data_IF_349053174610
#
_entry.id   IF_349053174610
#
_cell.length_a   1.000
_cell.length_b   1.000
_cell.length_c   1.000
_cell.angle_alpha   90.00
_cell.angle_beta   90.00
_cell.angle_gamma   90.00
#
_symmetry.space_group_name_H-M   'P 1'
#
loop_
_entity.id
_entity.type
_entity.pdbx_description
1 polymer ?
#
# COMPACT_ATOMS: atom_id res chain seq x y z
N UNK A 1 -17.13 38.42 14.95
CA UNK A 1 -17.12 36.86 14.02
C UNK A 1 -15.38 36.27 13.78
N UNK A 2 -14.89 35.35 15.19
CA UNK A 2 -13.73 34.54 14.64
C UNK A 2 -13.63 33.42 13.39
N UNK A 3 -13.33 34.05 12.57
CA UNK A 3 -12.83 33.03 11.40
C UNK A 3 -12.81 31.35 11.87
N UNK A 4 -13.30 30.22 11.76
CA UNK A 4 -13.16 29.05 12.08
C UNK A 4 -12.58 28.63 10.93
N UNK A 5 -11.55 28.65 10.54
CA UNK A 5 -10.32 28.77 9.56
C UNK A 5 -9.88 27.26 10.11
N UNK A 6 -10.65 26.57 9.66
CA UNK A 6 -10.68 24.91 9.57
C UNK A 6 -8.69 24.59 9.98
N UNK A 7 -8.92 24.20 11.81
CA UNK A 7 -8.08 23.46 12.44
C UNK A 7 -8.07 22.42 12.43
N UNK A 8 -8.44 21.49 11.16
CA UNK A 8 -7.43 20.15 10.93
C UNK A 8 -6.27 20.26 11.11
N UNK A 9 -5.67 19.95 12.21
CA UNK A 9 -4.11 19.42 12.55
C UNK A 9 -3.76 18.81 10.94
N UNK A 10 -2.16 19.54 11.00
CA UNK A 10 -1.95 18.88 9.35
C UNK A 10 -1.24 17.74 10.10
N UNK A 11 -1.69 16.35 9.84
CA UNK A 11 -0.91 15.18 10.09
C UNK A 11 -0.11 15.16 9.52
N UNK A 12 1.14 14.71 9.99
CA UNK A 12 2.55 14.30 9.44
C UNK A 12 2.69 12.75 9.58
N UNK A 13 2.98 12.20 8.56
CA UNK A 13 3.52 10.90 9.52
C UNK A 13 4.65 10.78 9.76
N UNK A 14 5.35 10.28 10.69
CA UNK A 14 4.36 9.38 11.10
C UNK A 14 3.78 9.36 12.47
N UNK A 15 2.70 10.58 13.15
CA UNK A 15 1.96 10.75 14.07
C UNK A 15 0.94 9.49 14.34
N UNK A 16 1.25 8.66 13.33
CA UNK A 16 -0.44 7.77 13.64
C UNK A 16 0.55 6.21 13.92
N UNK A 17 0.38 5.34 14.94
CA UNK A 17 0.79 4.40 14.69
C UNK A 17 0.39 3.25 13.71
N UNK A 18 1.84 3.02 13.05
CA UNK A 18 1.72 2.08 12.33
C UNK A 18 0.42 0.90 12.16
N UNK A 19 0.64 0.29 12.54
CA UNK A 19 -0.81 -0.79 12.97
C UNK A 19 -1.59 -0.51 12.86
N UNK A 20 -2.40 0.73 13.32
CA UNK A 20 -3.74 0.94 13.14
C UNK A 20 -3.97 1.83 11.89
N UNK A 21 -2.43 2.36 11.48
CA UNK A 21 -3.01 2.34 10.07
C UNK A 21 -2.83 1.81 8.90
N UNK A 22 -2.78 0.39 8.92
CA UNK A 22 -2.50 -0.72 8.46
C UNK A 22 -3.94 -1.42 8.47
N UNK A 23 -4.23 -1.35 9.74
CA UNK A 23 -6.05 -1.93 10.02
C UNK A 23 -6.92 -0.83 9.27
N UNK A 24 -6.82 0.55 9.69
CA UNK A 24 -8.03 1.50 8.93
C UNK A 24 -7.64 1.31 7.01
N UNK A 25 -6.80 1.10 6.79
CA UNK A 25 -6.85 0.56 5.01
C UNK A 25 -7.07 -0.27 4.72
N UNK A 26 -6.51 -1.54 5.78
CA UNK A 26 -7.26 -3.01 5.41
C UNK A 26 -9.39 -3.00 5.55
N UNK A 27 -9.65 -2.06 6.66
CA UNK A 27 -11.13 -1.59 6.58
C UNK A 27 -11.44 -1.10 5.39
N UNK A 28 -10.86 -0.48 4.80
CA UNK A 28 -11.29 0.51 3.74
C UNK A 28 -11.11 -0.58 2.44
N UNK A 29 -10.73 -1.40 2.47
CA UNK A 29 -10.50 -2.40 1.26
C UNK A 29 -11.17 -2.92 1.25
N UNK A 30 -11.33 -3.72 2.77
CA UNK A 30 -12.52 -4.73 2.77
C UNK A 30 -14.07 -4.67 2.66
N UNK A 31 -14.09 -3.39 3.12
CA UNK A 31 -15.18 -2.44 2.80
C UNK A 31 -15.59 -2.71 0.90
N UNK A 32 -14.69 -1.96 0.42
CA UNK A 32 -15.05 -1.99 -0.95
C UNK A 32 -14.88 -3.83 -1.60
N UNK A 33 -14.46 -4.52 -1.01
CA UNK A 33 -14.29 -6.11 -1.77
C UNK A 33 -15.11 -6.39 -1.31
N UNK A 34 -15.85 -6.23 -0.39
CA UNK A 34 -17.37 -6.80 -0.01
C UNK A 34 -18.59 -6.78 -0.93
N UNK A 35 -18.38 -5.29 -1.43
CA UNK A 35 -19.42 -5.04 -1.97
C UNK A 35 -18.96 -5.34 -4.15
N UNK A 36 -17.69 -5.92 -3.83
CA UNK A 36 -17.36 -6.21 -5.03
C UNK A 36 -18.18 -7.21 -6.44
N UNK A 37 -18.62 -6.89 -7.17
CA UNK A 37 -19.64 -7.25 -7.95
C UNK A 37 -18.63 -8.53 -9.10
N UNK A 38 -18.34 -9.39 -8.84
CA UNK A 38 -17.61 -10.81 -9.46
C UNK A 38 -17.65 -10.08 -10.89
N UNK A 39 -19.17 -10.40 -12.05
CA UNK A 39 -19.43 -10.71 -13.06
C UNK A 39 -18.99 -8.99 -13.79
N UNK A 40 -18.68 -7.66 -13.06
CA UNK A 40 -18.46 -6.72 -13.24
C UNK A 40 -16.40 -6.82 -13.74
N UNK A 41 -15.77 -7.90 -13.73
CA UNK A 41 -14.32 -8.32 -13.22
C UNK A 41 -14.25 -8.82 -15.17
N UNK A 42 -15.85 -8.97 -15.30
CA UNK A 42 -15.55 -9.68 -16.91
C UNK A 42 -15.01 -8.84 -18.12
N UNK A 43 -14.11 -9.22 -18.73
CA UNK A 43 -13.98 -8.23 -19.76
C UNK A 43 -13.53 -7.45 -20.26
N UNK A 44 -13.03 -6.78 -19.05
CA UNK A 44 -12.16 -6.13 -18.89
C UNK A 44 -12.39 -4.72 -19.15
N UNK A 45 -14.16 -4.45 -18.68
CA UNK A 45 -15.21 -3.37 -18.95
C UNK A 45 -14.65 -1.77 -18.06
N UNK A 46 -13.76 -2.22 -16.99
CA UNK A 46 -13.35 -1.44 -16.29
C UNK A 46 -12.15 -0.61 -16.89
N UNK A 47 -11.52 -0.93 -17.78
CA UNK A 47 -10.50 -0.47 -18.48
C UNK A 47 -10.75 0.24 -19.60
N UNK A 48 -11.41 0.14 -19.92
CA UNK A 48 -12.50 1.05 -21.36
C UNK A 48 -12.28 2.28 -21.69
N UNK A 49 -11.75 2.91 -22.57
CA UNK A 49 -11.62 4.52 -22.48
C UNK A 49 -13.12 5.75 -22.80
N UNK A 50 -13.74 4.46 -23.04
CA UNK A 50 -15.21 5.38 -22.99
C UNK A 50 -16.16 4.88 -21.48
N UNK A 51 -16.07 6.43 -20.98
CA UNK A 51 -16.45 6.49 -19.64
C UNK A 51 -17.51 6.39 -19.29
N UNK A 52 -18.67 6.64 -20.59
CA UNK A 52 -19.87 6.88 -20.57
C UNK A 52 -20.99 5.35 -19.96
N UNK A 53 -19.75 4.32 -19.86
CA UNK A 53 -20.08 3.34 -19.67
C UNK A 53 -19.31 2.82 -18.13
N UNK A 54 -18.86 3.85 -17.36
CA UNK A 54 -18.22 3.53 -16.15
C UNK A 54 -18.89 2.48 -15.24
N UNK A 55 -20.49 2.88 -15.06
CA UNK A 55 -21.59 2.32 -14.53
C UNK A 55 -21.21 1.18 -14.51
N UNK A 56 -21.09 0.53 -15.76
CA UNK A 56 -21.11 -0.81 -15.83
C UNK A 56 -20.01 -1.85 -15.01
N UNK A 57 -18.98 -1.23 -14.81
CA UNK A 57 -17.99 -1.57 -13.69
C UNK A 57 -17.52 -1.02 -12.36
N UNK A 58 -18.47 -0.43 -11.70
CA UNK A 58 -18.36 0.79 -10.50
C UNK A 58 -18.05 -0.01 -9.83
N UNK A 59 -18.14 -1.27 -9.01
CA UNK A 59 -17.80 -1.47 -7.91
C UNK A 59 -15.98 -2.11 -8.05
N UNK A 60 -15.67 -2.43 -9.27
CA UNK A 60 -14.02 -2.73 -9.89
C UNK A 60 -13.55 -1.60 -9.87
N UNK A 61 -14.07 -0.33 -10.39
CA UNK A 61 -13.67 0.70 -10.20
C UNK A 61 -13.27 1.71 -8.99
N UNK A 62 -14.14 1.02 -8.32
CA UNK A 62 -14.02 1.55 -6.59
C UNK A 62 -13.02 1.22 -5.81
N UNK A 63 -12.47 -0.43 -6.35
CA UNK A 63 -11.56 -1.08 -5.67
C UNK A 63 -10.50 -0.33 -6.55
N UNK A 64 -10.13 -0.39 -7.53
CA UNK A 64 -8.77 0.40 -8.45
C UNK A 64 -8.55 1.73 -8.07
N UNK A 65 -9.74 2.46 -7.88
CA UNK A 65 -9.48 4.08 -7.17
C UNK A 65 -8.87 3.56 -5.73
N UNK A 66 -9.22 3.37 -5.02
CA UNK A 66 -8.69 2.99 -3.85
C UNK A 66 -6.88 2.51 -3.77
N UNK A 67 -6.73 1.47 -4.75
CA UNK A 67 -5.37 1.21 -4.84
C UNK A 67 -4.72 2.50 -5.60
N UNK A 68 -5.11 3.20 -6.65
CA UNK A 68 -4.25 4.11 -6.64
C UNK A 68 -3.95 5.55 -5.97
N UNK A 69 -5.39 5.36 -5.18
CA UNK A 69 -5.41 6.33 -3.65
C UNK A 69 -4.45 6.61 -3.12
N UNK A 70 -4.20 4.99 -2.32
CA UNK A 70 -3.34 4.61 -1.52
C UNK A 70 -1.80 4.70 -2.31
N UNK A 71 -1.18 4.43 -3.16
CA UNK A 71 -0.16 4.88 -4.27
C UNK A 71 0.16 5.95 -3.98
N UNK A 72 -0.57 6.89 -4.44
CA UNK A 72 -0.78 8.43 -4.52
C UNK A 72 -0.63 9.23 -3.42
N UNK A 73 -0.99 8.71 -2.43
CA UNK A 73 -0.57 9.26 -1.19
C UNK A 73 0.50 8.86 -0.12
N UNK A 74 1.33 7.76 -0.59
CA UNK A 74 2.58 7.09 -0.52
C UNK A 74 3.61 8.60 -1.15
N UNK A 75 3.40 8.21 -2.81
CA UNK A 75 4.09 9.69 -3.51
C UNK A 75 3.80 10.79 -3.06
N UNK A 76 2.92 11.22 -2.92
CA UNK A 76 2.78 12.91 -2.34
C UNK A 76 2.89 12.90 -0.90
N UNK A 77 3.02 12.14 0.42
CA UNK A 77 3.58 12.66 1.20
C UNK A 77 4.84 12.79 1.41
N UNK A 78 5.68 12.12 0.54
CA UNK A 78 7.17 11.93 0.50
C UNK A 78 7.18 13.45 -0.38
N UNK A 79 7.10 13.62 -1.15
CA UNK A 79 6.95 15.15 -2.08
C UNK A 79 6.70 16.38 -2.03
N UNK A 80 5.31 16.15 -1.02
CA UNK A 80 4.56 17.44 -0.74
C UNK A 80 5.13 18.87 -0.21
N UNK A 81 6.30 18.40 0.52
CA UNK A 81 6.88 19.57 1.43
C UNK A 81 8.45 19.77 0.38
N UNK A 82 8.89 20.27 -0.30
CA UNK A 82 9.50 20.62 -1.36
C UNK A 82 11.13 20.86 -0.53
N UNK A 83 10.78 21.64 0.39
CA UNK A 83 11.91 22.41 1.58
C UNK A 83 12.20 21.31 2.80
N UNK A 84 11.33 20.07 2.42
CA UNK A 84 11.65 19.03 3.85
C UNK A 84 12.99 18.68 3.53
N UNK A 85 13.95 18.72 4.72
CA UNK A 85 15.12 17.77 5.08
C UNK A 85 15.09 16.65 4.75
N UNK A 86 16.37 15.83 3.80
CA UNK A 86 16.33 14.37 3.47
C UNK A 86 16.39 13.60 4.36
N UNK A 87 16.10 13.59 6.23
CA UNK A 87 16.14 13.13 6.89
C UNK A 87 14.78 12.96 7.13
N UNK A 88 14.17 13.95 6.79
CA UNK A 88 12.93 14.06 7.56
C UNK A 88 11.66 13.45 6.62
N UNK A 89 12.61 13.36 5.26
CA UNK A 89 11.65 12.33 4.06
C UNK A 89 11.79 11.33 4.34
N UNK A 90 13.53 10.90 5.01
CA UNK A 90 13.44 9.29 5.03
C UNK A 90 12.96 8.43 6.44
N UNK A 91 12.28 9.66 7.17
CA UNK A 91 11.28 8.93 7.95
C UNK A 91 10.06 8.94 7.69
N UNK A 92 9.51 9.44 6.89
CA UNK A 92 8.22 9.13 5.77
C UNK A 92 8.15 7.92 5.24
N UNK A 93 9.20 8.14 4.64
CA UNK A 93 9.47 6.49 3.47
C UNK A 93 9.64 5.45 4.54
N UNK A 94 10.58 5.26 5.44
CA UNK A 94 10.57 4.88 6.40
C UNK A 94 9.07 4.23 7.17
N UNK A 95 8.38 4.53 7.34
CA UNK A 95 7.34 4.90 8.29
C UNK A 95 5.85 4.39 7.43
N UNK A 96 6.07 4.56 5.92
CA UNK A 96 5.71 3.38 4.74
C UNK A 96 6.06 2.44 5.06
N UNK A 97 7.31 1.83 4.65
CA UNK A 97 7.80 0.82 4.99
C UNK A 97 7.56 -0.31 5.93
N UNK A 98 7.24 0.34 7.13
CA UNK A 98 6.76 0.14 8.38
C UNK A 98 5.30 -0.58 8.49
N UNK A 99 4.12 0.26 7.68
CA UNK A 99 3.33 0.02 7.40
C UNK A 99 2.57 -0.88 6.37
N UNK A 100 3.54 -0.85 5.33
CA UNK A 100 3.74 -1.72 4.50
C UNK A 100 4.02 -3.65 4.82
N UNK A 101 4.70 -3.33 5.88
CA UNK A 101 5.31 -4.73 7.09
C UNK A 101 4.27 -5.37 7.53
N UNK A 102 3.57 -4.49 8.09
CA UNK A 102 2.03 -4.23 9.10
C UNK A 102 1.06 -4.99 7.86
N UNK A 103 0.58 -4.60 7.11
CA UNK A 103 -0.50 -4.76 6.08
C UNK A 103 0.28 -6.40 5.32
N UNK A 104 1.20 -6.94 5.36
CA UNK A 104 2.01 -8.17 5.07
C UNK A 104 1.21 -9.54 6.19
N UNK A 105 1.95 -8.65 7.40
CA UNK A 105 0.99 -9.81 8.49
C UNK A 105 -0.45 -9.79 8.68
N UNK A 106 -1.03 -8.77 8.41
CA UNK A 106 -2.30 -8.83 8.46
C UNK A 106 -3.29 -9.35 6.90
N UNK A 107 -2.42 -9.86 6.26
CA UNK A 107 -2.50 -10.19 4.94
C UNK A 107 -3.22 -9.53 4.09
N UNK A 108 -3.30 -7.92 4.31
CA UNK A 108 -3.89 -6.91 2.72
C UNK A 108 -2.44 -6.88 1.80
N UNK A 109 -2.96 -7.63 0.99
CA UNK A 109 -1.89 -7.69 -0.45
C UNK A 109 -2.27 -6.96 -1.53
N UNK A 110 -3.38 -5.98 -1.42
CA UNK A 110 -4.01 -4.99 -2.17
C UNK A 110 -3.31 -3.20 -1.92
N UNK A 111 -3.67 -3.23 -0.56
CA UNK A 111 -2.63 -1.53 0.29
C UNK A 111 -1.28 -2.28 -0.23
N UNK A 112 -0.51 -3.09 0.31
CA UNK A 112 0.72 -3.43 0.40
C UNK A 112 1.24 -3.26 -0.75
N UNK A 113 1.15 -4.04 -1.81
CA UNK A 113 0.87 -3.51 -3.66
C UNK A 113 0.90 -2.36 -3.71
N UNK A 114 0.35 -1.52 -3.62
CA UNK A 114 -0.11 -0.11 -3.52
C UNK A 114 0.93 0.51 -3.21
N UNK A 115 1.44 0.52 -2.09
CA UNK A 115 2.41 1.23 -1.19
C UNK A 115 3.90 1.21 -1.78
N UNK A 116 3.97 -0.41 -2.03
CA UNK A 116 5.49 -1.09 -2.69
C UNK A 116 5.54 -0.01 -3.93
N UNK A 117 4.48 -0.01 -5.12
CA UNK A 117 4.06 0.23 -5.98
C UNK A 117 4.50 1.74 -6.12
N UNK A 118 3.93 2.47 -5.15
CA UNK A 118 4.36 3.70 -4.98
C UNK A 118 5.67 4.36 -4.28
N UNK A 119 6.19 3.64 -3.63
CA UNK A 119 8.03 3.69 -3.35
C UNK A 119 8.80 3.55 -4.40
N UNK A 120 8.26 2.07 -5.30
CA UNK A 120 9.30 2.38 -6.59
C UNK A 120 8.69 3.24 -7.96
N UNK A 121 7.75 3.80 -7.86
CA UNK A 121 7.23 4.21 -8.80
C UNK A 121 8.70 6.00 -9.05
N UNK A 122 8.76 5.92 -10.52
CA UNK A 122 10.00 7.22 -10.70
C UNK A 122 10.30 8.21 -9.79
N UNK A 123 8.75 9.52 -9.37
CA UNK A 123 9.11 10.06 -8.52
C UNK A 123 9.93 9.80 -6.93
N UNK A 124 9.58 8.72 -6.93
CA UNK A 124 9.94 7.94 -5.21
C UNK A 124 11.62 7.66 -5.95
N UNK A 125 11.68 6.56 -6.57
CA UNK A 125 12.90 5.76 -7.00
C UNK A 125 14.14 6.58 -7.23
N UNK A 126 13.82 8.21 -7.59
CA UNK A 126 14.97 8.90 -8.17
C UNK A 126 15.80 9.70 -7.09
N UNK A 127 14.92 9.51 -5.89
CA UNK A 127 15.44 10.19 -4.98
C UNK A 127 16.72 9.58 -3.94
N UNK A 128 17.95 9.12 -4.13
CA UNK A 128 19.09 9.14 -3.94
C UNK A 128 19.47 9.01 -2.54
N UNK A 129 19.46 10.55 -2.43
CA UNK A 129 19.70 10.78 -1.37
C UNK A 129 18.82 10.61 -0.07
N UNK A 130 17.11 10.42 -0.08
CA UNK A 130 16.64 10.17 0.39
C UNK A 130 16.40 8.47 1.11
N UNK A 131 16.67 7.83 0.14
CA UNK A 131 17.38 6.40 0.05
C UNK A 131 18.35 6.26 1.03
N UNK A 132 19.42 6.82 1.04
CA UNK A 132 20.78 6.67 1.89
C UNK A 132 20.59 6.88 3.11
N UNK A 133 19.54 7.96 3.32
CA UNK A 133 19.36 8.15 4.46
C UNK A 133 18.56 7.37 5.27
N UNK A 134 17.68 6.31 4.83
CA UNK A 134 17.05 5.06 5.71
C UNK A 134 17.81 4.15 6.07
N UNK A 135 17.91 3.74 7.34
CA UNK A 135 18.30 2.77 7.84
C UNK A 135 18.41 1.38 7.24
N UNK A 136 19.90 0.42 7.23
CA UNK A 136 20.01 -0.61 6.09
C UNK A 136 19.03 -2.14 6.18
N UNK A 137 18.76 -1.70 7.73
CA UNK A 137 17.61 -2.69 7.82
C UNK A 137 16.16 -2.51 6.85
N UNK A 138 15.88 -1.07 7.30
CA UNK A 138 14.61 -1.01 6.65
C UNK A 138 14.74 -1.21 5.21
N UNK A 139 15.77 -1.27 4.50
CA UNK A 139 16.02 -1.32 2.98
C UNK A 139 15.68 -2.45 2.95
N UNK A 140 16.19 -3.47 3.87
CA UNK A 140 16.27 -4.96 3.67
C UNK A 140 14.76 -5.19 3.52
N UNK A 141 14.11 -4.93 4.58
CA UNK A 141 12.95 -5.25 4.60
C UNK A 141 11.85 -4.97 3.41
N UNK A 142 12.11 -3.12 2.77
CA UNK A 142 11.42 -3.08 1.62
C UNK A 142 11.53 -4.10 0.31
N UNK A 143 13.34 -4.25 0.58
CA UNK A 143 13.59 -5.50 -0.78
C UNK A 143 12.86 -6.80 -0.70
N UNK A 144 12.49 -7.55 0.59
CA UNK A 144 11.67 -8.48 1.16
C UNK A 144 10.25 -8.34 0.68
N UNK A 145 9.79 -7.22 1.14
CA UNK A 145 8.36 -6.99 0.83
C UNK A 145 8.20 -6.88 -0.88
N UNK A 146 9.23 -5.75 -1.27
CA UNK A 146 8.85 -6.28 -3.28
C UNK A 146 9.11 -7.44 -4.02
N UNK A 147 9.99 -8.13 -3.23
CA UNK A 147 10.17 -9.53 -3.69
C UNK A 147 8.99 -10.10 -3.95
N UNK A 148 7.91 -10.22 -3.09
CA UNK A 148 6.54 -10.87 -3.29
C UNK A 148 6.37 -10.17 -4.60
N UNK A 149 5.92 -8.96 -5.54
CA UNK A 149 5.38 -8.78 -6.30
C UNK A 149 6.15 -8.12 -7.79
N UNK A 150 7.36 -9.09 -7.42
CA UNK A 150 8.02 -8.99 -8.61
C UNK A 150 7.10 -9.56 -10.06
N UNK A 151 8.00 -8.71 -11.10
CA UNK A 151 7.42 -9.24 -12.67
C UNK A 151 7.61 -10.88 -13.33
N UNK A 152 8.86 -11.46 -12.53
CA UNK A 152 9.43 -12.53 -12.81
C UNK A 152 8.71 -13.69 -12.72
N UNK A 153 8.86 -14.06 -13.92
CA UNK A 153 7.85 -15.58 -14.46
C UNK A 153 6.36 -15.06 -14.17
N UNK A 154 5.94 -14.01 -14.33
CA UNK A 154 4.38 -14.01 -14.55
C UNK A 154 4.09 -13.62 -13.04
N UNK A 155 4.78 -13.21 -12.36
CA UNK A 155 4.58 -12.44 -10.69
C UNK A 155 4.55 -14.00 -10.19
N UNK A 156 5.57 -15.15 -10.40
CA UNK A 156 4.85 -16.21 -9.49
C UNK A 156 5.10 -16.71 -8.45
N UNK A 157 6.03 -15.20 -7.49
CA UNK A 157 6.00 -15.14 -5.93
C UNK A 157 4.70 -14.89 -5.36
N UNK A 158 4.15 -14.05 -6.20
CA UNK A 158 2.85 -13.44 -5.54
C UNK A 158 1.90 -14.16 -5.63
N UNK A 159 1.55 -15.26 -6.69
CA UNK A 159 0.89 -16.05 -7.12
C UNK A 159 0.53 -17.17 -6.34
N UNK A 160 1.95 -17.99 -5.74
CA UNK A 160 2.14 -18.89 -4.67
C UNK A 160 1.65 -18.53 -3.39
N UNK A 161 2.09 -17.29 -3.20
CA UNK A 161 2.19 -16.62 -1.77
C UNK A 161 0.45 -16.08 -1.80
N UNK A 162 -0.49 -15.81 -3.16
CA UNK A 162 -1.59 -15.91 -2.66
C UNK A 162 -2.71 -17.35 -2.77
N UNK A 163 -1.89 -18.43 -3.39
CA UNK A 163 -2.14 -19.69 -3.21
C UNK A 163 -2.40 -20.10 -1.68
N UNK A 164 -1.36 -20.00 -1.54
CA UNK A 164 -0.69 -20.40 0.05
C UNK A 164 -1.84 -20.18 0.97
N UNK A 165 -2.12 -18.69 1.16
CA UNK A 165 -2.33 -17.98 2.20
C UNK A 165 -3.77 -17.74 1.81
N UNK A 166 -4.44 -16.99 0.71
CA UNK A 166 -5.55 -16.63 0.27
C UNK A 166 -6.66 -17.22 -0.03
N UNK A 167 -6.30 -18.50 -0.58
CA UNK A 167 -7.09 -19.74 0.03
C UNK A 167 -7.91 -20.72 1.44
N UNK A 168 -7.16 -20.07 2.25
CA UNK A 168 -7.20 -20.39 3.66
C UNK A 168 -8.55 -20.07 4.16
N UNK A 169 -9.63 -21.43 4.48
CA UNK A 169 -10.85 -21.20 4.35
C UNK A 169 -11.13 -20.58 5.84
N UNK A 170 -10.09 -20.61 6.76
CA UNK A 170 -9.29 -20.17 7.96
C UNK A 170 -8.08 -19.00 8.13
N UNK A 171 -8.10 -18.28 8.66
CA UNK A 171 -6.93 -17.43 8.54
C UNK A 171 -6.24 -18.00 9.80
N UNK A 172 -5.29 -18.91 9.58
CA UNK A 172 -4.39 -19.58 10.01
C UNK A 172 -3.78 -18.18 11.01
N UNK A 173 -3.75 -17.50 12.02
CA UNK A 173 -3.03 -16.81 13.11
C UNK A 173 -1.74 -17.96 13.55
N UNK A 174 -0.62 -18.24 12.81
CA UNK A 174 0.34 -18.98 12.89
C UNK A 174 1.58 -18.31 12.06
N UNK A 175 1.80 -17.15 12.64
CA UNK A 175 3.44 -16.52 12.93
C UNK A 175 4.61 -17.29 13.44
N UNK A 176 3.97 -18.40 13.71
CA UNK A 176 5.35 -19.40 14.59
C UNK A 176 6.18 -19.59 13.65
N UNK A 177 5.83 -19.99 12.48
CA UNK A 177 6.63 -20.96 11.34
C UNK A 177 7.28 -20.18 10.35
N UNK A 178 6.89 -18.52 10.18
CA UNK A 178 7.38 -18.38 9.19
C UNK A 178 8.35 -17.30 9.41
N UNK A 179 9.76 -18.04 9.03
CA UNK A 179 11.19 -17.55 9.24
C UNK A 179 11.49 -15.73 8.84
N UNK A 180 10.60 -15.80 8.09
CA UNK A 180 10.84 -14.25 7.95
C UNK A 180 10.19 -13.01 8.24
N UNK A 181 9.34 -13.62 9.07
CA UNK A 181 8.56 -13.12 10.14
C UNK A 181 8.35 -12.66 11.33
N UNK A 182 9.83 -13.00 11.86
CA UNK A 182 10.12 -13.38 13.46
C UNK A 182 10.62 -11.75 13.90
N UNK A 183 9.79 -10.76 14.48
CA UNK A 183 10.33 -9.62 14.76
C UNK A 183 11.66 -9.51 15.63
N UNK A 184 12.26 -8.71 14.98
CA UNK A 184 13.61 -8.67 15.59
C UNK A 184 13.13 -7.73 17.02
#
# INVERSE_FOLDING_TARGET
MRSVANQWRTYKLPDVPVRHFAEQLTRMDVALFKKLIPHQCLGAVWSRRDKSRSHDAATVLATVNQFNAVSFRVISSILVEPSLKTHDRAAILAAWIDIAQELRLIKNFSSLKAIISGLQSNPIYRLQKTWQAVSKEKIEVFDELARIFSEDNNQMAQRELLMREGTAKFADTVGENDKHLQKV
#
